data_IF_142116573312
#
_entry.id   IF_142116573312
#
_cell.length_a   1.000
_cell.length_b   1.000
_cell.length_c   1.000
_cell.angle_alpha   90.00
_cell.angle_beta   90.00
_cell.angle_gamma   90.00
#
_symmetry.space_group_name_H-M   'P 1'
#
loop_
_entity.id
_entity.type
_entity.pdbx_description
1 polymer ?
#
# COMPACT_ATOMS: atom_id res chain seq x y z
N UNK A 1 -13.85 -3.58 -18.31
CA UNK A 1 -12.52 -3.09 -18.34
C UNK A 1 -12.36 -3.07 -16.42
N UNK A 2 -10.65 -3.43 -16.46
CA UNK A 2 -10.18 -3.72 -14.85
C UNK A 2 -8.86 -2.75 -14.47
N UNK A 3 -8.66 -2.38 -13.91
CA UNK A 3 -7.24 -1.57 -13.45
C UNK A 3 -7.15 -1.72 -11.87
N UNK A 4 -6.00 -2.07 -11.92
CA UNK A 4 -5.39 -2.54 -10.68
C UNK A 4 -3.87 -1.62 -10.37
N UNK A 5 -3.65 -1.40 -9.40
CA UNK A 5 -2.72 -0.53 -8.78
C UNK A 5 -2.32 -1.31 -7.62
N UNK A 6 -0.64 -1.71 -7.87
CA UNK A 6 -0.25 -2.12 -6.78
C UNK A 6 -0.60 -3.70 -6.32
N UNK A 7 0.45 -4.50 -6.17
CA UNK A 7 0.72 -5.98 -6.28
C UNK A 7 0.90 -6.41 -4.28
N UNK A 8 0.75 -7.91 -3.78
CA UNK A 8 1.45 -8.16 -2.84
C UNK A 8 2.77 -8.35 -3.05
N UNK A 9 3.57 -8.64 -2.46
CA UNK A 9 4.93 -8.79 -2.23
C UNK A 9 5.13 -10.25 -2.07
N UNK A 10 4.60 -11.02 -2.41
CA UNK A 10 4.96 -12.37 -2.14
C UNK A 10 6.32 -12.73 -2.42
N UNK A 11 6.88 -13.10 -3.52
CA UNK A 11 8.32 -13.58 -3.99
C UNK A 11 9.47 -12.67 -2.90
N UNK A 12 9.20 -11.27 -2.97
CA UNK A 12 10.39 -10.40 -1.75
C UNK A 12 10.24 -11.11 -0.27
N UNK A 13 8.84 -11.03 0.12
CA UNK A 13 8.49 -11.29 1.52
C UNK A 13 8.66 -13.26 1.56
N UNK A 14 8.51 -13.90 0.76
CA UNK A 14 9.09 -15.21 0.96
C UNK A 14 10.36 -15.64 1.14
N UNK A 15 11.74 -14.86 -0.13
CA UNK A 15 13.19 -14.38 0.39
C UNK A 15 13.51 -14.32 1.50
N UNK A 16 12.99 -13.40 1.76
CA UNK A 16 13.55 -12.59 3.55
C UNK A 16 13.46 -13.49 4.47
N UNK A 17 11.84 -13.94 4.47
CA UNK A 17 11.57 -15.24 5.65
C UNK A 17 12.15 -16.54 5.47
N UNK A 18 12.86 -17.16 4.01
CA UNK A 18 13.51 -18.28 3.79
C UNK A 18 15.05 -18.03 4.35
N UNK A 19 15.66 -16.51 4.19
CA UNK A 19 16.66 -16.10 4.75
C UNK A 19 16.84 -16.00 6.42
N UNK A 20 16.12 -15.17 6.70
CA UNK A 20 16.12 -15.38 8.35
C UNK A 20 15.70 -16.24 9.00
N UNK A 21 14.49 -17.67 8.44
CA UNK A 21 14.36 -19.49 9.46
C UNK A 21 15.48 -19.57 8.86
N UNK A 22 16.22 -19.52 7.95
CA UNK A 22 17.68 -20.81 7.52
C UNK A 22 18.48 -19.96 8.71
N UNK A 23 19.01 -18.82 9.12
CA UNK A 23 19.82 -18.22 10.16
C UNK A 23 19.03 -18.52 11.94
N UNK A 24 17.73 -18.65 11.69
CA UNK A 24 17.25 -19.07 13.05
C UNK A 24 17.60 -20.43 13.36
N UNK A 25 17.28 -21.04 11.98
CA UNK A 25 18.11 -22.98 12.23
C UNK A 25 19.33 -23.33 12.38
N UNK A 26 20.31 -22.66 11.85
CA UNK A 26 21.38 -22.34 12.32
C UNK A 26 22.02 -22.30 13.66
N UNK A 27 21.27 -20.97 14.26
CA UNK A 27 21.25 -20.90 15.95
C UNK A 27 20.75 -21.82 16.56
N UNK A 28 19.98 -22.14 16.12
CA UNK A 28 19.22 -23.47 16.96
C UNK A 28 20.16 -24.84 16.76
N UNK A 29 20.53 -24.97 16.17
CA UNK A 29 21.82 -26.49 15.72
C UNK A 29 23.30 -25.92 16.48
N UNK A 30 23.25 -24.79 16.23
CA UNK A 30 24.97 -24.61 16.54
C UNK A 30 24.56 -24.41 18.30
N UNK A 31 23.83 -23.64 18.53
CA UNK A 31 24.06 -23.22 19.88
C UNK A 31 24.35 -24.01 21.24
N UNK A 32 25.32 -23.74 22.28
CA UNK A 32 25.53 -24.71 23.46
C UNK A 32 24.60 -24.78 24.14
N UNK A 33 23.72 -23.70 24.12
CA UNK A 33 22.51 -23.26 25.18
C UNK A 33 21.09 -23.84 24.85
N UNK A 34 20.44 -25.24 25.48
CA UNK A 34 19.41 -25.73 25.45
C UNK A 34 18.36 -24.76 25.09
N UNK A 35 17.95 -23.92 25.87
CA UNK A 35 16.99 -22.78 25.76
C UNK A 35 17.09 -22.09 24.72
N UNK A 36 18.07 -21.62 24.00
CA UNK A 36 18.15 -20.97 22.58
C UNK A 36 17.12 -21.76 21.42
N UNK A 37 17.00 -23.14 21.64
CA UNK A 37 16.15 -24.03 20.98
C UNK A 37 14.63 -23.51 20.67
N UNK A 38 14.36 -23.22 22.09
CA UNK A 38 12.91 -22.53 22.14
C UNK A 38 12.88 -21.13 21.41
N UNK A 39 13.61 -20.40 22.13
CA UNK A 39 13.89 -19.38 21.44
C UNK A 39 13.40 -19.23 19.70
N UNK A 40 14.96 -20.28 19.41
CA UNK A 40 14.40 -20.45 17.99
C UNK A 40 13.01 -20.98 17.40
N UNK A 41 12.62 -21.90 17.85
CA UNK A 41 11.10 -22.25 17.63
C UNK A 41 10.21 -21.43 17.42
N UNK A 42 10.54 -20.52 18.39
CA UNK A 42 9.26 -19.30 18.59
C UNK A 42 9.38 -18.05 17.64
N UNK A 43 10.56 -17.70 17.61
CA UNK A 43 11.05 -16.66 16.52
C UNK A 43 10.75 -17.24 14.86
N UNK A 44 10.89 -18.50 14.32
CA UNK A 44 10.19 -18.75 13.37
C UNK A 44 8.86 -18.81 12.88
N UNK A 45 7.83 -19.11 14.41
CA UNK A 45 6.74 -18.65 14.61
C UNK A 45 6.28 -17.42 13.96
N UNK A 46 7.19 -16.51 14.41
CA UNK A 46 6.97 -14.87 14.65
C UNK A 46 7.25 -14.80 13.05
N UNK A 47 8.13 -15.43 12.25
CA UNK A 47 8.48 -15.56 11.07
C UNK A 47 7.08 -15.68 9.99
N UNK A 48 6.67 -16.88 10.22
CA UNK A 48 5.74 -17.37 9.67
C UNK A 48 4.60 -16.84 10.04
N UNK A 49 3.85 -16.35 10.87
CA UNK A 49 2.26 -15.59 11.19
C UNK A 49 2.38 -14.48 11.28
N UNK A 50 3.81 -13.67 11.59
CA UNK A 50 3.31 -11.99 11.70
C UNK A 50 4.77 -11.57 10.77
N UNK A 51 5.47 -11.91 10.84
CA UNK A 51 6.74 -11.14 9.85
C UNK A 51 6.54 -11.19 7.77
N UNK A 52 6.38 -12.92 7.85
CA UNK A 52 5.91 -13.32 6.11
C UNK A 52 4.80 -12.01 5.76
N UNK A 53 3.43 -12.55 6.51
CA UNK A 53 2.14 -11.69 5.75
C UNK A 53 2.42 -10.21 5.93
N UNK A 54 3.08 -9.78 6.99
CA UNK A 54 3.29 -8.40 7.00
C UNK A 54 3.87 -7.78 5.93
N UNK A 55 4.97 -8.47 5.50
CA UNK A 55 5.58 -7.91 4.69
C UNK A 55 4.77 -8.29 2.83
N UNK A 56 4.18 -9.13 2.74
CA UNK A 56 3.47 -9.36 1.78
C UNK A 56 2.47 -8.61 1.53
N UNK A 57 1.93 -7.92 2.31
CA UNK A 57 0.66 -6.57 2.49
C UNK A 57 1.21 -5.41 2.88
N UNK A 58 2.48 -5.01 2.67
CA UNK A 58 3.41 -3.83 3.63
C UNK A 58 2.22 -2.84 2.97
N UNK A 59 1.44 -2.78 1.91
CA UNK A 59 1.47 -1.51 0.64
C UNK A 59 -0.29 -2.22 0.82
N UNK A 60 -0.89 -0.90 0.44
CA UNK A 60 -2.39 -0.46 0.17
C UNK A 60 -2.07 -1.14 -1.54
N UNK A 61 -3.31 -1.42 -1.74
CA UNK A 61 -3.87 -2.51 -3.13
C UNK A 61 -5.35 -1.31 -3.79
N UNK A 62 -5.47 -0.92 -4.91
CA UNK A 62 -6.66 -0.25 -5.13
C UNK A 62 -6.78 -0.97 -6.60
N UNK A 63 -8.38 -1.30 -6.99
CA UNK A 63 -9.00 -1.54 -7.78
C UNK A 63 -9.84 -0.72 -8.71
N UNK A 64 -10.24 -0.57 -9.56
CA UNK A 64 -11.16 -0.34 -9.87
C UNK A 64 -11.96 -0.96 -11.65
N UNK A 65 -13.07 -1.35 -11.32
CA UNK A 65 -13.79 -1.80 -12.31
C UNK A 65 -14.99 -0.92 -12.93
N UNK A 66 -15.71 -1.32 -13.57
CA UNK A 66 -16.61 -0.29 -14.52
C UNK A 66 -18.07 -0.05 -13.56
N UNK A 67 -18.06 -0.64 -11.92
CA UNK A 67 -18.84 -0.06 -11.02
C UNK A 67 -18.52 0.34 -9.83
N UNK A 68 -17.27 -0.24 -10.02
CA UNK A 68 -16.75 -0.41 -8.51
C UNK A 68 -15.23 0.29 -8.19
N UNK A 69 -15.25 0.91 -7.20
CA UNK A 69 -13.39 1.38 -6.25
C UNK A 69 -13.34 0.20 -5.39
N UNK A 70 -12.45 -0.81 -5.57
CA UNK A 70 -12.17 -1.01 -4.15
C UNK A 70 -10.59 -1.11 -3.54
N UNK A 71 -10.85 -0.62 -2.58
CA UNK A 71 -9.06 -0.20 -1.83
C UNK A 71 -9.11 -1.56 -0.71
N UNK A 72 -7.68 -1.52 0.04
CA UNK A 72 -7.68 -2.71 0.37
C UNK A 72 -6.81 -1.78 1.78
N UNK A 73 -7.39 -2.03 3.07
CA UNK A 73 -6.86 -0.91 3.76
C UNK A 73 -6.61 -1.95 5.27
N UNK A 74 -4.91 -2.52 5.36
CA UNK A 74 -4.95 -3.78 6.31
C UNK A 74 -4.22 -2.38 7.23
N UNK A 75 -4.41 -2.64 8.88
CA UNK A 75 -4.27 -1.46 9.81
C UNK A 75 -3.36 -1.90 10.63
N UNK A 76 -3.07 -3.61 10.78
CA UNK A 76 -2.60 -4.32 12.24
C UNK A 76 -2.28 -5.46 11.40
N UNK A 77 -1.49 -6.56 12.43
CA UNK A 77 -0.82 -7.51 11.98
C UNK A 77 -1.55 -8.45 11.33
N UNK A 78 -2.83 -8.59 12.35
CA UNK A 78 -3.99 -9.93 12.53
C UNK A 78 -4.69 -9.33 10.64
N UNK A 79 -5.13 -8.47 10.26
CA UNK A 79 -5.66 -8.45 9.18
C UNK A 79 -4.95 -8.54 7.69
N UNK A 80 -3.29 -8.31 7.88
CA UNK A 80 -2.42 -8.46 7.05
C UNK A 80 -2.48 -10.44 6.78
N UNK A 81 -2.40 -10.65 8.06
CA UNK A 81 -2.26 -11.90 8.12
C UNK A 81 -3.14 -12.93 7.66
N UNK A 82 -4.47 -12.34 7.80
CA UNK A 82 -6.10 -13.24 7.53
C UNK A 82 -5.94 -13.07 5.74
N UNK A 83 -5.28 -11.73 5.62
CA UNK A 83 -5.67 -11.40 3.82
C UNK A 83 -4.24 -12.56 3.20
N UNK A 84 -3.40 -12.11 4.12
CA UNK A 84 -2.16 -13.32 2.99
C UNK A 84 -2.62 -15.13 3.32
N UNK A 85 -3.02 -15.16 4.28
CA UNK A 85 -3.10 -16.59 4.29
C UNK A 85 -5.10 -17.19 3.41
N UNK A 86 -5.45 -16.38 3.46
CA UNK A 86 -7.05 -16.26 2.37
C UNK A 86 -6.46 -15.77 1.23
N UNK A 87 -5.59 -15.27 0.95
CA UNK A 87 -4.94 -14.89 -0.49
C UNK A 87 -4.13 -16.09 -1.09
N UNK A 88 -3.24 -16.40 0.17
CA UNK A 88 -2.62 -17.83 -0.54
C UNK A 88 -3.37 -18.95 -0.70
N UNK A 89 -4.46 -19.37 -0.15
CA UNK A 89 -5.25 -20.14 -0.29
C UNK A 89 -6.15 -20.00 -1.60
N UNK A 90 -7.02 -19.22 -1.53
CA UNK A 90 -7.90 -18.93 -2.56
C UNK A 90 -7.41 -17.98 -3.93
N UNK A 91 -6.50 -17.36 -3.61
CA UNK A 91 -5.67 -16.72 -4.95
C UNK A 91 -6.79 -15.59 -5.14
N UNK A 92 -7.33 -15.20 -3.88
CA UNK A 92 -7.84 -13.83 -4.90
C UNK A 92 -8.17 -12.47 -3.39
N UNK A 93 -8.15 -11.23 -3.60
CA UNK A 93 -7.55 -10.25 -2.15
C UNK A 93 -9.01 -9.75 -1.93
N UNK A 94 -8.79 -9.80 -0.80
CA UNK A 94 -10.14 -9.02 0.18
C UNK A 94 -10.21 -7.78 0.36
N UNK A 95 -10.94 -6.95 -0.43
CA UNK A 95 -11.04 -5.34 -0.54
C UNK A 95 -11.87 -5.11 0.46
N UNK A 96 -11.65 -4.72 1.63
CA UNK A 96 -12.03 -4.00 3.26
C UNK A 96 -13.50 -2.87 2.38
N UNK A 97 -12.82 -1.80 1.55
CA UNK A 97 -13.50 -1.29 0.93
C UNK A 97 -14.00 -1.29 -0.47
N UNK A 98 -15.31 -0.94 -0.75
CA UNK A 98 -16.11 -1.84 -2.16
C UNK A 98 -16.85 -0.15 -2.26
N UNK A 99 -16.72 0.53 -2.87
CA UNK A 99 -17.71 2.06 -3.39
C UNK A 99 -18.06 1.90 -4.30
N UNK A 100 -19.19 1.73 -4.72
CA UNK A 100 -20.49 2.19 -6.22
C UNK A 100 -19.73 4.04 -6.69
N UNK A 101 -19.25 3.40 -8.05
CA UNK A 101 -18.72 4.86 -8.44
C UNK A 101 -19.95 6.03 -8.65
N UNK A 102 -20.80 5.78 -9.12
CA UNK A 102 -22.05 6.08 -9.33
C UNK A 102 -22.39 7.55 -7.83
N UNK A 103 -22.07 7.28 -6.82
CA UNK A 103 -21.97 7.96 -5.39
C UNK A 103 -21.05 9.10 -5.34
N UNK A 104 -19.80 8.33 -5.83
CA UNK A 104 -18.75 9.41 -5.63
C UNK A 104 -19.08 10.80 -6.65
N UNK A 105 -18.62 11.69 -5.69
CA UNK A 105 -19.16 12.95 -6.06
C UNK A 105 -18.11 13.40 -6.99
N UNK A 106 -16.49 13.14 -5.64
CA UNK A 106 -15.58 13.92 -6.72
C UNK A 106 -14.33 13.18 -5.89
N UNK A 107 -12.98 13.22 -6.69
CA UNK A 107 -11.77 12.57 -5.85
C UNK A 107 -10.93 14.48 -5.30
N UNK A 108 -10.74 14.53 -4.77
CA UNK A 108 -9.47 15.72 -4.33
C UNK A 108 -8.19 14.89 -4.34
N UNK A 109 -7.39 15.56 -4.91
CA UNK A 109 -6.18 15.22 -4.72
C UNK A 109 -5.00 15.89 -3.77
N UNK A 110 -4.55 15.36 -3.03
CA UNK A 110 -3.73 16.34 -1.75
C UNK A 110 -2.66 15.34 -1.47
N UNK A 111 -1.75 16.33 -0.77
CA UNK A 111 -0.23 15.35 0.02
C UNK A 111 -0.59 15.55 1.56
N UNK A 112 0.09 14.65 2.16
CA UNK A 112 0.29 14.29 3.34
C UNK A 112 1.85 14.35 3.66
N UNK A 113 2.10 15.59 5.07
CA UNK A 113 3.45 14.95 5.39
C UNK A 113 3.80 14.27 6.45
N UNK A 114 4.87 13.49 6.20
CA UNK A 114 5.17 12.01 7.18
C UNK A 114 6.49 12.62 7.08
N UNK A 115 7.18 12.32 9.31
CA UNK A 115 8.31 12.62 9.33
C UNK A 115 8.95 11.21 8.62
N UNK A 116 10.21 11.57 8.56
CA UNK A 116 11.17 10.58 8.54
C UNK A 116 12.03 11.03 9.41
N UNK A 117 11.50 9.83 10.44
CA UNK A 117 12.38 9.70 11.91
C UNK A 117 13.78 9.36 11.52
N UNK A 118 14.71 9.03 10.75
CA UNK A 118 16.03 9.10 10.54
C UNK A 118 17.08 10.47 10.10
N UNK A 119 15.84 11.27 9.23
CA UNK A 119 16.43 12.00 8.33
C UNK A 119 16.22 13.30 8.93
N UNK A 120 15.59 13.89 9.90
CA UNK A 120 15.08 14.90 10.53
C UNK A 120 14.53 16.06 9.50
N UNK A 121 13.72 15.22 8.61
CA UNK A 121 13.06 16.22 7.22
C UNK A 121 11.65 15.45 7.11
N UNK A 122 10.89 16.17 6.39
CA UNK A 122 9.65 15.30 6.13
C UNK A 122 9.19 14.51 4.50
N UNK A 123 9.05 13.46 4.58
CA UNK A 123 8.33 13.20 3.15
C UNK A 123 7.24 13.13 3.01
N UNK A 124 6.70 13.15 1.72
CA UNK A 124 5.05 13.99 1.18
C UNK A 124 4.21 12.61 0.74
N UNK A 125 3.92 11.98 1.28
CA UNK A 125 2.69 11.16 0.85
C UNK A 125 1.59 11.85 -0.30
N UNK A 126 0.91 11.18 -1.28
CA UNK A 126 -0.15 11.73 -2.44
C UNK A 126 -1.19 10.98 -1.34
N UNK A 127 -2.52 11.65 -0.89
CA UNK A 127 -3.46 11.00 -0.69
C UNK A 127 -4.52 11.12 -1.50
N UNK A 128 -5.64 10.70 -1.77
CA UNK A 128 -6.65 10.51 -2.99
C UNK A 128 -8.02 10.34 -1.54
N UNK A 129 -8.60 11.76 -1.41
CA UNK A 129 -9.73 11.82 -0.54
C UNK A 129 -11.36 11.70 -1.52
N UNK A 130 -11.47 10.81 -1.63
CA UNK A 130 -13.07 10.88 -1.86
C UNK A 130 -14.43 11.39 -1.61
N UNK A 131 -15.19 12.44 -2.00
CA UNK A 131 -15.69 12.64 -1.52
C UNK A 131 -16.95 12.38 -2.43
N UNK A 132 -17.81 11.48 -1.54
CA UNK A 132 -19.30 10.57 -1.57
C UNK A 132 -20.57 11.84 -1.93
N UNK A 133 -21.84 11.56 -2.48
CA UNK A 133 -23.10 12.42 -2.69
C UNK A 133 -23.54 12.52 -1.58
N UNK A 134 -23.71 11.69 -0.73
CA UNK A 134 -24.09 11.58 0.73
C UNK A 134 -23.40 12.67 1.84
N UNK A 135 -22.31 13.45 1.21
CA UNK A 135 -21.24 14.28 1.92
C UNK A 135 -20.27 13.14 2.87
N UNK A 136 -20.44 12.07 2.73
CA UNK A 136 -19.22 11.24 3.23
C UNK A 136 -18.52 11.30 2.80
N UNK A 137 -17.07 11.04 3.25
CA UNK A 137 -15.54 11.30 2.73
C UNK A 137 -14.65 10.12 3.23
N UNK A 138 -13.82 9.26 2.53
CA UNK A 138 -12.64 8.55 2.88
C UNK A 138 -11.33 8.98 2.38
N UNK A 139 -10.02 8.89 2.56
CA UNK A 139 -8.89 8.89 1.93
C UNK A 139 -8.05 7.34 1.82
N UNK A 140 -7.70 7.87 0.78
CA UNK A 140 -6.58 6.36 0.73
C UNK A 140 -5.39 6.99 -0.25
N UNK A 141 -4.09 6.25 -0.05
CA UNK A 141 -3.22 6.47 -0.48
C UNK A 141 -3.10 5.74 -2.22
N UNK A 142 -2.56 6.63 -2.90
CA UNK A 142 -2.95 5.32 -4.66
C UNK A 142 -1.52 4.66 -4.73
N UNK A 143 -0.65 4.85 -3.73
CA UNK A 143 1.08 4.23 -4.31
C UNK A 143 0.90 4.68 -5.75
N UNK A 144 2.09 5.67 -5.48
CA UNK A 144 2.64 6.28 -6.81
C UNK A 144 4.09 6.06 -6.82
N UNK A 145 4.49 4.76 -7.45
CA UNK A 145 5.93 4.46 -7.41
C UNK A 145 6.56 4.89 -8.86
N UNK A 146 7.59 4.37 -9.25
CA UNK A 146 8.66 4.83 -10.42
C UNK A 146 7.65 4.46 -11.82
N UNK A 147 6.63 3.29 -11.43
CA UNK A 147 5.91 2.70 -12.23
C UNK A 147 4.18 3.36 -12.31
N UNK A 148 4.80 4.28 -12.61
CA UNK A 148 3.14 5.00 -12.52
C UNK A 148 2.26 5.08 -13.36
N UNK A 149 2.15 4.49 -14.77
CA UNK A 149 1.19 3.60 -15.65
C UNK A 149 0.18 3.16 -14.75
N UNK A 150 0.36 2.16 -14.17
CA UNK A 150 -0.59 1.49 -13.79
C UNK A 150 -1.88 2.76 -12.96
N UNK A 151 -1.65 3.51 -12.19
CA UNK A 151 -1.71 4.62 -11.57
C UNK A 151 -3.08 5.79 -12.35
N UNK A 152 -2.09 6.19 -13.24
CA UNK A 152 -2.34 6.96 -14.42
C UNK A 152 -3.62 6.05 -15.52
N UNK A 153 -3.39 4.90 -15.54
CA UNK A 153 -4.42 3.80 -16.39
C UNK A 153 -6.09 4.30 -15.57
N UNK A 154 -5.65 3.84 -14.15
CA UNK A 154 -6.65 3.73 -13.48
C UNK A 154 -7.62 5.37 -13.16
N UNK A 155 -6.42 6.14 -12.88
CA UNK A 155 -7.36 7.48 -12.96
C UNK A 155 -7.68 7.75 -14.37
N UNK A 156 -7.15 7.69 -15.44
CA UNK A 156 -7.75 8.02 -16.75
C UNK A 156 -9.22 7.03 -17.07
N UNK A 157 -9.06 5.76 -16.73
CA UNK A 157 -10.11 5.00 -16.53
C UNK A 157 -11.49 5.94 -15.90
N UNK A 158 -11.32 6.30 -14.35
CA UNK A 158 -12.08 6.78 -13.85
C UNK A 158 -12.68 8.39 -14.13
N UNK A 159 -11.94 9.04 -14.82
CA UNK A 159 -12.54 10.14 -15.44
C UNK A 159 -13.24 9.94 -16.69
N UNK A 160 -13.30 8.61 -17.22
CA UNK A 160 -14.02 8.24 -18.46
C UNK A 160 -15.11 8.06 -18.09
N UNK A 161 -15.57 7.18 -16.85
CA UNK A 161 -16.51 7.21 -15.96
C UNK A 161 -17.53 8.33 -15.36
N UNK A 162 -17.09 9.66 -15.74
CA UNK A 162 -17.31 10.64 -14.94
C UNK A 162 -17.45 10.90 -13.80
N UNK A 163 -15.82 10.66 -13.30
CA UNK A 163 -15.31 11.32 -11.74
C UNK A 163 -14.73 12.19 -12.44
N UNK A 164 -14.62 13.29 -11.23
CA UNK A 164 -14.01 14.45 -11.21
C UNK A 164 -12.90 14.50 -10.36
N UNK A 165 -11.69 14.58 -10.89
CA UNK A 165 -10.30 14.87 -9.74
C UNK A 165 -10.29 16.34 -9.77
N UNK A 166 -10.40 16.67 -8.55
CA UNK A 166 -10.14 18.04 -8.07
C UNK A 166 -8.58 18.07 -7.38
N UNK A 167 -7.66 18.21 -8.04
CA UNK A 167 -5.95 18.31 -7.74
C UNK A 167 -5.68 19.86 -8.17
N UNK A 168 -5.64 20.61 -6.83
CA UNK A 168 -5.38 22.08 -6.53
C UNK A 168 -3.94 22.09 -6.94
N UNK A 169 -2.95 21.42 -6.37
CA UNK A 169 -1.73 21.36 -6.57
C UNK A 169 -0.90 20.68 -7.51
N UNK A 170 -1.88 20.52 -9.12
CA UNK A 170 -1.23 19.94 -10.10
C UNK A 170 -0.62 18.55 -10.28
N UNK A 171 -0.80 17.92 -9.11
CA UNK A 171 0.01 16.58 -8.82
C UNK A 171 -0.05 15.60 -9.44
N UNK A 172 -1.06 15.67 -10.15
CA UNK A 172 -1.65 14.53 -11.27
C UNK A 172 -0.87 14.82 -12.42
N UNK A 173 -0.72 15.88 -13.25
CA UNK A 173 -0.26 16.68 -14.28
C UNK A 173 1.57 15.98 -14.10
N UNK A 174 1.79 16.06 -12.83
CA UNK A 174 3.75 15.46 -12.44
C UNK A 174 3.56 13.89 -13.00
N UNK A 175 2.19 13.38 -12.94
CA UNK A 175 2.84 11.89 -12.97
C UNK A 175 3.03 11.09 -14.31
N UNK A 176 3.18 12.05 -15.40
CA UNK A 176 3.88 11.12 -17.00
C UNK A 176 5.28 12.15 -16.98
N UNK A 177 5.78 12.95 -15.79
CA UNK A 177 7.27 13.26 -15.68
C UNK A 177 8.16 12.68 -15.67
N UNK A 178 9.46 12.34 -15.68
CA UNK A 178 10.31 11.76 -15.79
C UNK A 178 11.10 11.89 -14.21
N UNK A 179 10.76 13.22 -13.45
CA UNK A 179 11.08 13.37 -12.30
C UNK A 179 10.56 13.03 -11.40
N UNK A 180 11.02 12.26 -10.15
CA UNK A 180 10.77 11.58 -9.00
C UNK A 180 9.58 13.09 -8.82
N UNK A 181 8.06 12.38 -8.21
CA UNK A 181 7.52 12.88 -7.89
C UNK A 181 7.49 13.52 -6.08
N UNK A 182 8.41 12.63 -5.53
CA UNK A 182 8.57 13.53 -4.02
C UNK A 182 9.50 15.17 -4.22
N UNK A 183 10.44 14.74 -5.17
CA UNK A 183 10.69 16.59 -5.55
C UNK A 183 9.81 17.67 -5.93
N UNK A 184 8.66 17.13 -6.64
CA UNK A 184 7.48 18.52 -6.54
C UNK A 184 6.45 18.54 -4.98
N UNK A 185 6.40 17.61 -4.49
CA UNK A 185 5.67 17.32 -3.68
C UNK A 185 6.32 18.26 -2.13
N UNK A 186 7.66 17.72 -2.34
CA UNK A 186 8.73 18.95 -0.82
C UNK A 186 8.97 20.35 -1.65
N UNK A 187 8.98 20.71 -2.84
CA UNK A 187 8.90 22.12 -3.61
C UNK A 187 7.66 22.92 -2.97
N UNK A 188 6.34 22.48 -3.50
CA UNK A 188 5.33 23.01 -2.94
C UNK A 188 4.85 22.86 -1.67
N UNK A 189 5.29 22.11 -0.86
CA UNK A 189 5.29 22.29 0.51
C UNK A 189 6.20 23.76 1.30
N UNK A 190 7.34 23.10 0.38
CA UNK A 190 8.50 24.52 0.87
C UNK A 190 7.49 25.82 0.55
N UNK A 191 6.87 26.13 -0.55
CA UNK A 191 6.46 27.32 -1.07
C UNK A 191 5.79 27.90 0.17
N UNK A 192 5.05 26.76 1.28
CA UNK A 192 4.07 27.14 2.21
C UNK A 192 4.35 27.30 3.25
N UNK A 193 5.73 27.74 3.39
CA UNK A 193 6.40 28.30 4.76
C UNK A 193 6.75 29.49 4.70
#
# INVERSE_FOLDING_TARGET
MKYKVGKPHYKLSFIYSFIIIFWAVFLIIYSPFSGMNICGFMLIFLIIFIFLPSMAFCNNIWEVDEHYLKYTFYDNVVEKSRAFFHSLFTRNIDYQMKIKLDKIMCIQVTYEAVPMLFYGTNGYNVIFKVLMKDGSSFSFQPIVTRKRKEVIDAIEFLKSKGIIFKDRYHILDQLDKKEPLAYYLEKIAGDRK
#
